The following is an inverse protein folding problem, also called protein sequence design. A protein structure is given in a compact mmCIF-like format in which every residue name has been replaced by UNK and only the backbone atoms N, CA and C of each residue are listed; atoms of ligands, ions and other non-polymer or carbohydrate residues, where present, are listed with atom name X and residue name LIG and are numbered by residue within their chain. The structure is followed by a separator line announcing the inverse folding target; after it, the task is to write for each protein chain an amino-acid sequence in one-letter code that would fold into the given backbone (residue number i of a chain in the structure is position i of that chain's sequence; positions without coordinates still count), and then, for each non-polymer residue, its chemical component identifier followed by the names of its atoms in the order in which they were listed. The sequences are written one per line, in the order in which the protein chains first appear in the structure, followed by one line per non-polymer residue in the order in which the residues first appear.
data_IF_543476849392
#
_entry.id   IF_543476849392
#
_cell.length_a   1.000
_cell.length_b   1.000
_cell.length_c   1.000
_cell.angle_alpha   90.00
_cell.angle_beta   90.00
_cell.angle_gamma   90.00
#
_symmetry.space_group_name_H-M   'P 1'
#
loop_
_entity.id
_entity.type
_entity.pdbx_description
1 polymer ?
#
# COMPACT_ATOMS: atom_id res chain seq x y z
N UNK A 1 -9.09 3.84 9.12
CA UNK A 1 -8.63 4.12 10.37
C UNK A 1 -8.76 4.87 11.42
N UNK A 2 -8.45 6.15 10.86
CA UNK A 2 -8.38 7.31 11.40
C UNK A 2 -9.68 7.84 12.59
N UNK A 3 -11.05 7.74 12.18
CA UNK A 3 -12.17 7.59 13.05
C UNK A 3 -12.29 5.75 14.31
N UNK A 4 -11.45 5.10 13.22
CA UNK A 4 -11.45 3.82 14.39
C UNK A 4 -10.17 4.40 15.82
N UNK A 5 -8.85 5.10 15.25
CA UNK A 5 -8.29 5.55 16.12
C UNK A 5 -8.44 6.83 17.20
N UNK A 6 -9.79 7.47 16.68
CA UNK A 6 -9.67 8.83 17.30
C UNK A 6 -10.90 8.44 18.92
N UNK A 7 -11.55 6.99 18.37
CA UNK A 7 -12.93 6.46 19.17
C UNK A 7 -11.68 5.55 20.45
N UNK A 8 -10.48 5.02 20.01
CA UNK A 8 -10.10 3.97 20.86
C UNK A 8 -9.22 5.36 21.57
N UNK A 9 -8.46 6.61 21.12
CA UNK A 9 -7.71 6.99 22.00
C UNK A 9 -8.66 8.03 22.95
N UNK A 10 -9.82 7.97 22.75
CA UNK A 10 -10.89 8.96 23.71
C UNK A 10 -11.45 7.68 25.06
N UNK A 11 -10.98 6.10 24.79
CA UNK A 11 -11.58 5.56 25.76
C UNK A 11 -12.31 5.13 25.31
N UNK A 12 -13.05 5.41 24.16
CA UNK A 12 -14.34 4.10 23.57
C UNK A 12 -13.76 3.02 22.72
N UNK A 13 -14.43 1.86 22.86
CA UNK A 13 -14.80 0.71 22.35
C UNK A 13 -14.64 0.53 20.93
N UNK A 14 -14.61 -0.38 20.28
CA UNK A 14 -15.11 -0.74 18.63
C UNK A 14 -15.60 -2.18 18.91
N UNK A 15 -16.53 -2.64 18.81
CA UNK A 15 -17.57 -4.01 19.00
C UNK A 15 -17.54 -4.36 17.65
N UNK A 16 -16.97 -6.05 17.19
CA UNK A 16 -17.66 -6.45 16.17
C UNK A 16 -18.00 -7.70 16.03
N UNK A 17 -19.52 -7.18 15.36
CA UNK A 17 -20.45 -7.89 14.99
C UNK A 17 -20.60 -9.04 14.26
N UNK A 18 -20.46 -10.22 14.13
CA UNK A 18 -21.01 -11.04 12.95
C UNK A 18 -22.31 -11.04 12.62
N UNK A 19 -23.11 -10.68 13.42
CA UNK A 19 -24.83 -10.31 12.89
C UNK A 19 -24.71 -9.38 11.88
N UNK A 20 -24.46 -8.29 11.77
CA UNK A 20 -24.23 -7.35 10.62
C UNK A 20 -23.31 -7.95 9.63
N UNK A 21 -24.41 -7.67 8.56
CA UNK A 21 -23.95 -8.09 7.15
C UNK A 21 -24.07 -7.33 6.19
N UNK A 22 -22.58 -6.80 5.84
CA UNK A 22 -23.13 -5.60 5.21
C UNK A 22 -22.09 -6.52 3.19
N UNK A 23 -23.05 -5.90 2.41
CA UNK A 23 -22.69 -5.88 1.15
C UNK A 23 -21.52 -5.26 0.85
N UNK A 24 -20.49 -5.51 0.14
CA UNK A 24 -19.43 -4.17 -0.38
C UNK A 24 -19.06 -4.75 -1.89
N UNK A 25 -19.43 -3.86 -2.41
CA UNK A 25 -19.22 -3.64 -4.10
C UNK A 25 -17.81 -3.29 -4.48
N UNK A 26 -16.84 -4.03 -4.85
CA UNK A 26 -15.41 -4.01 -4.80
C UNK A 26 -15.20 -3.53 -6.38
N UNK A 27 -14.29 -3.14 -6.92
CA UNK A 27 -13.78 -2.38 -8.23
C UNK A 27 -13.97 -3.15 -9.39
N UNK A 28 -14.77 -3.13 -10.39
CA UNK A 28 -14.32 -3.91 -10.81
C UNK A 28 -13.80 -4.17 -12.67
N UNK A 29 -12.80 -3.18 -12.04
CA UNK A 29 -12.01 -3.04 -13.51
C UNK A 29 -10.61 -2.45 -12.59
N UNK A 30 -9.53 -3.38 -13.65
CA UNK A 30 -8.06 -2.57 -13.18
C UNK A 30 -7.83 -1.11 -12.80
N UNK A 31 -8.45 -0.60 -13.63
CA UNK A 31 -8.33 1.16 -13.82
C UNK A 31 -9.05 1.67 -12.71
N UNK A 32 -9.93 1.29 -12.24
CA UNK A 32 -10.98 1.35 -11.18
C UNK A 32 -10.06 1.04 -10.02
N UNK A 33 -9.57 -0.31 -9.97
CA UNK A 33 -8.77 -0.50 -8.57
C UNK A 33 -6.99 -0.04 -8.45
N UNK A 34 -6.39 0.44 -9.41
CA UNK A 34 -5.25 1.57 -9.09
C UNK A 34 -5.88 2.70 -9.15
N UNK A 35 -6.59 3.53 -9.53
CA UNK A 35 -7.28 4.75 -9.09
C UNK A 35 -7.60 4.36 -7.19
N UNK A 36 -8.03 3.31 -6.50
CA UNK A 36 -8.70 3.60 -5.48
C UNK A 36 -6.46 3.16 -4.06
N UNK A 37 -6.20 2.58 -5.07
CA UNK A 37 -4.77 1.82 -4.61
C UNK A 37 -4.05 3.60 -4.49
N UNK A 38 -4.32 4.55 -5.37
CA UNK A 38 -3.78 5.27 -5.80
C UNK A 38 -4.25 6.71 -4.55
N UNK A 39 -5.35 6.69 -4.37
CA UNK A 39 -6.48 7.88 -3.26
C UNK A 39 -5.73 6.91 -1.98
N UNK A 40 -5.71 5.83 -1.84
CA UNK A 40 -5.16 4.94 -0.37
C UNK A 40 -4.08 5.64 -0.18
N UNK A 41 -3.18 5.48 -1.19
CA UNK A 41 -1.80 6.02 -0.74
C UNK A 41 -1.70 7.55 -0.70
N UNK A 42 -1.95 8.38 -1.19
CA UNK A 42 -2.24 9.82 -0.62
C UNK A 42 -3.60 10.16 0.36
N UNK A 43 -4.11 9.69 0.75
CA UNK A 43 -5.08 9.95 1.95
C UNK A 43 -3.99 8.72 3.66
N UNK A 44 -3.33 8.19 2.85
CA UNK A 44 -2.34 7.61 4.14
C UNK A 44 -1.20 8.54 4.81
N UNK A 45 -0.85 9.36 4.00
CA UNK A 45 0.19 10.23 3.92
C UNK A 45 -0.82 11.57 4.96
N UNK A 46 -2.15 12.31 4.50
CA UNK A 46 -2.75 12.98 5.04
C UNK A 46 -3.23 12.84 6.27
N UNK A 47 -3.66 11.56 5.97
CA UNK A 47 -4.13 11.19 7.29
C UNK A 47 -3.15 10.90 8.70
N UNK A 48 -1.68 10.73 7.99
CA UNK A 48 -0.74 10.61 9.28
C UNK A 48 -0.35 11.69 9.84
N UNK A 49 -0.19 12.98 8.97
CA UNK A 49 0.09 14.02 9.46
C UNK A 49 -0.83 15.03 10.02
N UNK A 50 -2.32 15.00 9.99
CA UNK A 50 -3.45 15.67 11.13
C UNK A 50 -3.77 14.63 12.51
N UNK A 51 -3.17 13.43 11.90
CA UNK A 51 -3.52 12.44 12.93
C UNK A 51 -2.89 11.80 13.63
N UNK A 52 -1.52 11.72 13.65
CA UNK A 52 -0.27 11.33 14.04
C UNK A 52 -0.51 9.63 14.69
N UNK A 53 -0.13 8.58 14.63
CA UNK A 53 -0.27 7.29 15.63
C UNK A 53 -1.57 6.51 14.62
N UNK A 54 -2.53 7.23 13.91
CA UNK A 54 -3.74 6.70 13.40
C UNK A 54 -3.53 5.53 11.77
N UNK A 55 -1.87 6.10 11.64
CA UNK A 55 -1.18 4.74 10.30
C UNK A 55 -0.16 4.20 11.19
N UNK A 56 -0.43 2.93 11.35
CA UNK A 56 0.89 1.61 11.64
C UNK A 56 1.65 1.80 9.61
N UNK A 57 3.13 1.64 10.47
CA UNK A 57 4.17 1.32 9.75
C UNK A 57 4.19 0.46 8.25
N UNK A 58 2.91 -0.66 8.24
CA UNK A 58 2.71 -1.27 7.20
C UNK A 58 2.04 -0.52 5.60
N UNK A 59 1.47 0.18 6.58
CA UNK A 59 0.90 1.27 4.74
C UNK A 59 1.84 2.22 4.43
N UNK A 60 3.13 2.51 5.24
CA UNK A 60 4.21 3.44 4.21
C UNK A 60 4.99 1.82 3.40
N UNK A 61 5.27 1.05 3.40
CA UNK A 61 5.81 -0.49 3.13
C UNK A 61 6.03 0.30 1.58
N UNK A 62 4.63 0.45 0.49
CA UNK A 62 4.31 0.43 -0.67
C UNK A 62 5.12 1.83 -1.36
N UNK A 63 4.98 3.20 -0.08
CA UNK A 63 5.92 3.84 -0.56
C UNK A 63 7.43 3.68 -0.20
N UNK A 64 7.98 2.92 0.68
CA UNK A 64 9.34 2.55 0.83
C UNK A 64 9.75 1.67 -0.36
N UNK A 65 8.71 0.89 -0.94
CA UNK A 65 8.50 -0.43 -1.87
C UNK A 65 8.89 0.54 -3.30
N UNK A 66 8.63 1.83 -3.35
CA UNK A 66 8.64 2.08 -4.55
C UNK A 66 9.78 3.20 -4.99
N UNK A 67 9.94 3.80 -3.59
CA UNK A 67 11.43 4.61 -3.26
C UNK A 67 12.72 3.84 -3.34
N UNK A 68 12.49 2.39 -3.37
CA UNK A 68 14.02 1.61 -3.12
C UNK A 68 14.01 1.06 -4.38
N UNK A 69 12.84 1.11 -5.66
CA UNK A 69 12.95 0.81 -6.86
C UNK A 69 13.73 1.58 -7.71
N UNK A 70 13.64 2.97 -6.87
CA UNK A 70 14.29 4.56 -7.75
C UNK A 70 15.57 4.50 -7.49
N UNK A 71 15.81 4.54 -5.94
CA UNK A 71 17.13 4.43 -5.66
C UNK A 71 18.39 3.73 -5.52
N UNK A 72 17.79 2.24 -5.27
CA UNK A 72 18.92 1.27 -5.54
C UNK A 72 19.19 1.79 -6.81
N UNK A 73 18.67 1.34 -7.62
CA UNK A 73 19.22 1.31 -9.02
C UNK A 73 20.08 2.58 -9.29
N UNK A 74 19.85 3.59 -8.78
CA UNK A 74 20.57 5.14 -8.67
C UNK A 74 22.07 4.67 -8.20
N UNK A 75 22.09 4.35 -6.85
CA UNK A 75 22.79 3.83 -6.02
C UNK A 75 23.97 2.58 -6.69
N UNK A 76 23.42 1.81 -7.36
CA UNK A 76 24.38 0.63 -8.02
C UNK A 76 25.30 0.99 -9.00
N UNK A 77 25.05 2.32 -9.76
CA UNK A 77 25.95 3.40 -10.11
C UNK A 77 27.49 3.38 -9.56
N UNK A 78 26.70 3.55 -8.18
CA UNK A 78 28.59 3.95 -7.61
C UNK A 78 29.06 2.73 -7.02
N UNK A 79 28.15 1.83 -6.21
CA UNK A 79 28.22 0.39 -5.87
C UNK A 79 27.41 -0.54 -6.08
N UNK A 80 28.40 -1.77 -6.63
CA UNK A 80 27.61 -3.07 -6.83
C UNK A 80 26.81 -3.54 -5.60
N UNK A 81 27.27 -2.98 -4.26
CA UNK A 81 26.04 -3.28 -3.34
C UNK A 81 24.96 -3.57 -3.41
N UNK A 82 24.45 -2.39 -3.84
CA UNK A 82 22.98 -1.36 -4.10
C UNK A 82 22.12 -2.40 -4.83
N UNK A 83 23.02 -2.92 -6.03
CA UNK A 83 22.88 -3.76 -7.20
C UNK A 83 22.20 -5.42 -6.43
N UNK A 84 22.87 -5.81 -5.80
CA UNK A 84 22.39 -6.90 -4.66
C UNK A 84 21.34 -7.03 -3.51
N UNK A 85 21.33 -5.60 -2.92
CA UNK A 85 20.29 -5.31 -2.11
C UNK A 85 18.72 -5.08 -3.26
N UNK A 86 19.03 -4.57 -4.00
CA UNK A 86 17.49 -4.21 -5.07
C UNK A 86 17.10 -5.61 -5.54
N UNK A 87 18.51 -6.57 -6.28
CA UNK A 87 17.87 -8.36 -6.70
C UNK A 87 17.35 -9.23 -5.19
N UNK A 88 17.88 -9.12 -4.22
CA UNK A 88 17.19 -9.47 -2.97
C UNK A 88 16.01 -9.09 -2.74
N UNK A 89 15.97 -7.78 -2.33
CA UNK A 89 14.33 -7.19 -2.45
C UNK A 89 13.24 -7.89 -3.75
N UNK A 90 13.60 -7.54 -4.63
CA UNK A 90 12.78 -8.67 -5.52
C UNK A 90 12.53 -9.34 -5.40
N UNK A 91 13.29 -10.72 -5.30
CA UNK A 91 13.56 -12.02 -5.28
C UNK A 91 12.37 -12.56 -3.97
N UNK A 92 12.90 -11.31 -2.85
CA UNK A 92 11.67 -11.53 -1.56
C UNK A 92 10.46 -11.30 -1.70
N UNK A 93 10.23 -10.04 -2.63
CA UNK A 93 8.76 -9.54 -2.89
C UNK A 93 8.13 -10.51 -3.58
N UNK A 94 8.89 -10.72 -4.74
CA UNK A 94 8.49 -12.03 -5.89
C UNK A 94 7.89 -13.35 -5.07
N UNK A 95 8.34 -13.81 -4.11
CA UNK A 95 8.21 -14.82 -3.51
C UNK A 95 6.94 -14.88 -2.56
N UNK A 96 7.05 -13.54 -1.88
CA UNK A 96 5.99 -13.14 -0.96
C UNK A 96 4.69 -12.74 -1.78
N UNK A 97 4.55 -12.52 -2.91
CA UNK A 97 3.61 -11.84 -3.84
C UNK A 97 3.07 -13.23 -4.19
N UNK A 98 4.16 -14.33 -4.51
CA UNK A 98 3.37 -15.85 -5.38
C UNK A 98 2.86 -16.47 -4.33
N UNK A 99 3.53 -16.30 -2.99
CA UNK A 99 2.96 -16.92 -2.04
C UNK A 99 0.86 -16.52 -1.44
N UNK A 100 1.10 -15.05 -1.73
CA UNK A 100 0.11 -14.46 -1.20
C UNK A 100 -0.98 -14.71 -2.62
N UNK A 101 -0.62 -15.00 -4.13
CA UNK A 101 -1.60 -14.84 -5.15
C UNK A 101 -2.16 -16.59 -4.89
N UNK A 102 -0.92 -17.86 -4.18
CA UNK A 102 -2.25 -18.97 -3.82
C UNK A 102 -3.34 -19.06 -2.48
N UNK A 103 -3.00 -17.67 -1.64
CA UNK A 103 -4.54 -17.74 -0.51
C UNK A 103 -5.21 -17.04 -1.08
N UNK A 104 -6.31 -17.76 -0.23
CA UNK A 104 -7.84 -17.41 -0.39
C UNK A 104 -8.54 -18.54 -1.40
N UNK A 105 -9.25 -18.01 -1.91
CA UNK A 105 -10.40 -18.83 -3.41
C UNK A 105 -10.07 -19.37 -4.68
N UNK A 106 -8.44 -19.05 -4.70
CA UNK A 106 -8.14 -18.75 -6.14
C UNK A 106 -7.63 -20.39 -6.28
N UNK A 107 -8.58 -20.92 -6.92
CA UNK A 107 -8.28 -22.64 -7.66
C UNK A 107 -7.92 -22.48 -8.50
N UNK A 108 -7.96 -21.55 -9.58
CA UNK A 108 -7.75 -21.93 -10.98
C UNK A 108 -6.62 -21.08 -11.13
N UNK A 109 -5.28 -22.05 -12.09
CA UNK A 109 -3.94 -21.33 -12.49
C UNK A 109 -4.09 -19.38 -12.69
N UNK A 110 -5.10 -19.72 -13.68
CA UNK A 110 -5.52 -18.01 -14.86
C UNK A 110 -5.81 -17.00 -13.38
N UNK A 111 -6.71 -17.69 -11.82
CA UNK A 111 -6.38 -16.64 -10.79
C UNK A 111 -5.45 -16.30 -9.87
N UNK A 112 -4.77 -17.34 -9.98
CA UNK A 112 -2.74 -16.92 -8.97
C UNK A 112 -2.33 -16.19 -9.97
N UNK A 113 -2.38 -16.46 -11.45
CA UNK A 113 -1.48 -15.43 -12.43
C UNK A 113 -2.14 -14.11 -12.68
N UNK A 114 -3.44 -13.95 -12.45
CA UNK A 114 -4.00 -12.14 -12.62
C UNK A 114 -3.42 -11.92 -11.16
N UNK A 115 -3.65 -12.21 -9.94
CA UNK A 115 -3.51 -11.40 -8.92
C UNK A 115 -1.50 -11.48 -9.06
N UNK A 116 -0.71 -12.51 -9.07
CA UNK A 116 0.29 -11.77 -9.11
C UNK A 116 0.76 -10.46 -9.86
N UNK A 117 0.56 -10.53 -10.83
CA UNK A 117 0.45 -9.01 -11.63
C UNK A 117 -0.36 -7.99 -10.94
N UNK A 118 -1.27 -8.06 -10.35
CA UNK A 118 -1.89 -7.09 -9.44
C UNK A 118 -1.57 -6.65 -8.63
N UNK A 119 -0.56 -7.34 -7.70
CA UNK A 119 -0.38 -7.21 -6.46
C UNK A 119 0.94 -6.27 -6.56
N UNK A 120 1.90 -6.38 -7.33
CA UNK A 120 2.61 -5.08 -7.76
C UNK A 120 2.51 -3.75 -8.27
N UNK A 121 0.93 -3.95 -9.41
CA UNK A 121 0.67 -2.63 -10.13
C UNK A 121 -0.04 -1.92 -9.06
N UNK A 122 -1.32 -2.72 -8.03
CA UNK A 122 -1.23 -2.04 -6.79
C UNK A 122 -0.58 -1.36 -5.72
N UNK A 123 0.76 -1.82 -5.17
CA UNK A 123 1.63 -1.50 -4.69
C UNK A 123 2.71 -0.26 -5.18
N UNK A 124 2.77 -0.32 -6.45
CA UNK A 124 3.13 1.08 -7.25
C UNK A 124 2.38 1.92 -7.30
N UNK A 125 0.72 1.71 -7.54
CA UNK A 125 -0.22 3.05 -7.36
C UNK A 125 0.27 3.41 -6.08
N UNK A 126 -0.42 2.55 -5.18
CA UNK A 126 -0.31 3.44 -3.73
C UNK A 126 0.81 4.05 -3.35
N UNK A 127 2.21 3.85 -4.09
CA UNK A 127 2.94 4.15 -3.90
C UNK A 127 3.23 5.81 -4.51
N UNK A 128 2.54 5.48 -5.63
CA UNK A 128 2.35 6.85 -6.08
C UNK A 128 1.79 7.99 -5.61
N UNK A 129 0.85 7.11 -4.96
CA UNK A 129 -0.41 8.35 -4.13
C UNK A 129 -0.04 8.90 -2.75
N UNK A 130 0.65 7.71 -2.69
CA UNK A 130 1.96 8.47 -1.22
C UNK A 130 2.56 9.48 -1.55
N UNK A 131 3.03 9.66 -2.83
CA UNK A 131 4.20 10.62 -3.22
C UNK A 131 3.20 11.79 -3.42
N UNK A 132 2.13 11.39 -4.27
CA UNK A 132 1.10 12.59 -4.46
C UNK A 132 0.30 13.54 -3.21
N UNK A 133 0.43 12.90 -2.07
CA UNK A 133 0.01 12.83 -0.49
C UNK A 133 1.27 14.16 0.05
N UNK A 134 2.68 13.55 -0.16
CA UNK A 134 3.26 14.21 0.22
C UNK A 134 3.41 15.60 -0.78
N UNK A 135 3.44 15.64 -1.56
CA UNK A 135 2.76 16.49 -2.36
C UNK A 135 2.02 18.03 -2.14
N UNK A 136 0.91 17.58 -2.01
CA UNK A 136 -0.73 18.24 -1.25
C UNK A 136 -0.10 18.27 -0.25
N UNK A 137 0.97 17.68 0.62
CA UNK A 137 1.06 18.37 2.31
C UNK A 137 1.70 20.35 2.13
N UNK A 138 2.75 20.08 1.17
CA UNK A 138 3.51 21.78 0.94
C UNK A 138 2.40 22.70 0.40
N UNK A 139 1.36 22.19 -0.56
CA UNK A 139 0.77 23.12 -0.98
C UNK A 139 -0.54 23.37 0.27
N UNK A 140 -0.89 22.78 1.46
CA UNK A 140 -1.99 23.23 2.32
C UNK A 140 -1.16 23.91 3.66
N UNK A 141 0.40 23.83 3.72
CA UNK A 141 0.93 24.62 4.76
C UNK A 141 1.26 25.89 4.01
N UNK A 142 1.26 26.06 2.91
CA UNK A 142 1.35 27.31 1.96
C UNK A 142 -0.06 28.53 1.96
N UNK A 143 -1.27 27.88 3.01
CA UNK A 143 -2.33 28.77 3.01
C UNK A 143 -2.73 28.66 4.56
#
# INVERSE_FOLDING_TARGET
NELNYRIRANGGKIFLSNQIKLAYYCRDTLTGLMKQARLNGKWTILTSKFVPGSMGLRHFVPLLFLLSLIVLPLLSILHPFFGYLLLIELILYAGLDLYASFQGNATKPKDIFIKFWIYPLYHLSYGIGSIQGLWSLRTIQDE
#
